data_IF_800234163190
#
_entry.id   IF_800234163190
#
_cell.length_a   1.000
_cell.length_b   1.000
_cell.length_c   1.000
_cell.angle_alpha   90.00
_cell.angle_beta   90.00
_cell.angle_gamma   90.00
#
_symmetry.space_group_name_H-M   'P 1'
#
loop_
_entity.id
_entity.type
_entity.pdbx_description
1 polymer ?
#
# COMPACT_ATOMS: atom_id res chain seq x y z
N UNK A 1 1.10 9.31 5.78
CA UNK A 1 0.03 8.46 6.46
C UNK A 1 0.73 7.82 7.39
N UNK A 2 0.36 7.37 8.51
CA UNK A 2 0.17 5.54 9.25
C UNK A 2 0.09 4.75 8.41
N UNK A 3 0.61 3.67 9.22
CA UNK A 3 0.36 2.31 8.62
C UNK A 3 -1.17 2.30 8.31
N UNK A 4 -2.44 2.21 9.39
CA UNK A 4 -3.29 1.61 9.34
C UNK A 4 -4.35 2.82 8.27
N UNK A 5 -3.91 4.22 8.23
CA UNK A 5 -4.69 5.08 7.09
C UNK A 5 -4.32 4.49 5.52
N UNK A 6 -3.25 4.60 5.68
CA UNK A 6 -2.28 3.99 4.22
C UNK A 6 -3.25 2.39 4.09
N UNK A 7 -3.11 1.38 5.02
CA UNK A 7 -4.09 0.19 4.60
C UNK A 7 -5.79 0.31 4.34
N UNK A 8 -5.96 1.48 5.58
CA UNK A 8 -7.57 1.49 4.63
C UNK A 8 -7.52 2.16 3.04
N UNK A 9 -6.96 3.15 2.70
CA UNK A 9 -7.06 3.67 1.52
C UNK A 9 -6.99 2.65 0.37
N UNK A 10 -5.71 1.57 1.06
CA UNK A 10 -5.77 0.59 0.09
C UNK A 10 -6.96 -0.41 -0.16
N UNK A 11 -7.71 -0.77 0.94
CA UNK A 11 -8.55 -1.43 0.94
C UNK A 11 -10.18 -0.79 0.50
N UNK A 12 -10.05 0.67 0.60
CA UNK A 12 -10.92 1.77 -0.20
C UNK A 12 -11.07 1.25 -1.50
N UNK A 13 -9.20 1.32 -2.12
CA UNK A 13 -9.45 1.23 -3.72
C UNK A 13 -9.54 -0.11 -4.02
N UNK A 14 -9.54 -1.58 -3.32
CA UNK A 14 -9.74 -2.61 -3.74
C UNK A 14 -11.21 -2.83 -3.48
N UNK A 15 -12.37 -2.29 -2.81
CA UNK A 15 -13.32 -2.11 -3.00
C UNK A 15 -14.02 -1.26 -4.14
N UNK A 16 -13.40 -0.45 -4.40
CA UNK A 16 -13.70 0.38 -5.83
C UNK A 16 -13.46 -0.19 -7.27
N UNK A 17 -12.43 -0.92 -7.00
CA UNK A 17 -11.87 -2.14 -7.78
C UNK A 17 -13.17 -3.04 -8.40
N UNK A 18 -13.77 -3.83 -7.09
CA UNK A 18 -14.59 -4.33 -7.29
C UNK A 18 -15.57 -4.40 -7.74
N UNK A 19 -16.24 -3.27 -7.17
CA UNK A 19 -17.40 -2.23 -7.45
C UNK A 19 -17.55 -2.54 -8.99
N UNK A 20 -16.39 -1.66 -9.29
CA UNK A 20 -16.60 -1.56 -11.19
C UNK A 20 -16.27 -3.21 -12.21
N UNK A 21 -16.11 -3.85 -11.27
CA UNK A 21 -16.06 -5.25 -11.88
C UNK A 21 -14.34 -5.05 -12.85
N UNK A 22 -13.88 -4.63 -12.52
CA UNK A 22 -12.54 -4.39 -12.76
C UNK A 22 -11.78 -5.65 -12.51
N UNK A 23 -10.33 -5.62 -12.99
CA UNK A 23 -9.81 -6.81 -12.65
C UNK A 23 -9.42 -7.47 -11.50
N UNK A 24 -10.18 -9.05 -11.04
CA UNK A 24 -9.93 -9.62 -9.90
C UNK A 24 -8.33 -9.85 -9.58
N UNK A 25 -7.75 -10.08 -10.44
CA UNK A 25 -6.57 -10.10 -9.86
C UNK A 25 -5.86 -8.94 -8.98
N UNK A 26 -6.17 -7.19 -10.03
CA UNK A 26 -5.69 -6.51 -9.13
C UNK A 26 -6.46 -5.95 -7.83
N UNK A 27 -7.79 -6.10 -7.54
CA UNK A 27 -8.58 -6.34 -6.22
C UNK A 27 -7.99 -7.65 -5.01
N UNK A 28 -7.81 -8.24 -5.94
CA UNK A 28 -6.43 -9.53 -4.56
C UNK A 28 -5.42 -8.49 -4.24
N UNK A 29 -4.53 -7.82 -5.15
CA UNK A 29 -3.88 -7.40 -4.69
C UNK A 29 -3.51 -6.29 -4.07
N UNK A 30 -4.20 -5.30 -4.01
CA UNK A 30 -4.85 -4.00 -3.04
C UNK A 30 -5.06 -4.65 -2.01
N UNK A 31 -5.67 -6.10 -1.91
CA UNK A 31 -6.28 -6.29 -0.06
C UNK A 31 -5.20 -6.94 0.32
N UNK A 32 -4.36 -7.38 -0.44
CA UNK A 32 -3.14 -8.41 0.45
C UNK A 32 -2.37 -7.37 0.60
N UNK A 33 -2.21 -6.29 0.20
CA UNK A 33 -1.21 -4.90 0.23
C UNK A 33 -1.69 -4.27 1.27
N UNK A 34 -2.83 -4.11 1.95
CA UNK A 34 -3.71 -3.31 3.00
C UNK A 34 -3.12 -4.31 3.96
N UNK A 35 -3.06 -5.67 3.95
CA UNK A 35 -2.69 -6.47 4.75
C UNK A 35 -1.49 -6.61 5.48
N UNK A 36 -0.46 -6.91 4.18
CA UNK A 36 0.87 -6.08 4.36
C UNK A 36 1.32 -5.20 5.28
N UNK A 37 0.70 -4.41 4.66
CA UNK A 37 1.19 -2.74 5.66
C UNK A 37 0.42 -2.79 6.74
N UNK A 38 -0.26 -2.99 7.08
CA UNK A 38 -1.29 -3.23 8.68
C UNK A 38 -0.57 -3.72 10.01
N UNK A 39 -0.20 -5.00 9.05
CA UNK A 39 1.09 -5.88 9.61
C UNK A 39 2.09 -5.78 10.37
N UNK A 40 2.58 -4.23 9.67
CA UNK A 40 3.86 -4.06 9.78
C UNK A 40 4.68 -3.24 10.73
N UNK A 41 5.35 -3.62 11.68
CA UNK A 41 5.76 -3.17 13.35
C UNK A 41 5.89 -1.59 13.08
N UNK A 42 6.67 -1.39 11.91
CA UNK A 42 7.22 0.26 11.74
C UNK A 42 6.32 0.70 10.91
N UNK A 43 6.23 1.89 11.26
CA UNK A 43 5.97 2.80 9.66
C UNK A 43 6.90 3.18 8.21
N UNK A 44 5.61 2.93 7.27
CA UNK A 44 5.97 2.48 5.96
C UNK A 44 6.87 3.94 5.46
N UNK A 45 6.58 4.95 6.18
CA UNK A 45 7.22 6.20 5.78
C UNK A 45 8.54 5.98 6.07
N UNK A 46 8.80 5.56 7.86
CA UNK A 46 10.05 5.05 8.10
C UNK A 46 11.03 4.19 6.95
N UNK A 47 10.21 3.04 6.40
CA UNK A 47 11.02 2.08 5.35
C UNK A 47 11.25 2.43 4.31
N UNK A 48 10.39 3.45 3.58
CA UNK A 48 10.21 4.54 2.35
C UNK A 48 11.86 5.17 2.26
N UNK A 49 11.82 6.15 3.68
CA UNK A 49 12.78 7.12 3.90
C UNK A 49 14.32 6.45 4.09
N UNK A 50 14.48 4.93 4.88
CA UNK A 50 15.66 4.27 4.49
C UNK A 50 16.03 4.12 3.58
N UNK A 51 14.88 3.14 2.58
CA UNK A 51 15.45 1.96 1.63
C UNK A 51 15.18 2.16 0.54
N UNK A 52 13.87 3.21 0.08
CA UNK A 52 13.12 3.35 -0.97
C UNK A 52 11.59 2.84 -1.27
N UNK A 53 11.31 2.77 -2.09
CA UNK A 53 9.73 1.93 -2.52
C UNK A 53 10.16 0.42 -2.78
N UNK A 54 11.32 0.43 -3.16
CA UNK A 54 12.34 -0.91 -3.29
C UNK A 54 11.57 -1.93 -2.06
N UNK A 55 11.94 -1.55 -0.71
CA UNK A 55 12.05 -2.20 0.22
C UNK A 55 10.49 -2.69 0.32
N UNK A 56 10.04 -2.45 0.04
CA UNK A 56 7.88 -2.37 0.24
C UNK A 56 7.94 -3.31 -1.03
N UNK A 57 8.68 -3.51 -2.06
CA UNK A 57 8.66 -4.41 -3.22
C UNK A 57 8.83 -6.06 -2.81
N UNK A 58 9.74 -6.05 -1.77
CA UNK A 58 10.11 -7.15 -0.76
C UNK A 58 9.28 -7.77 0.24
N UNK A 59 8.27 -7.30 0.52
CA UNK A 59 7.16 -7.82 1.46
C UNK A 59 6.05 -8.90 0.40
N UNK A 60 5.60 -9.70 1.25
CA UNK A 60 4.69 -10.34 0.38
C UNK A 60 3.55 -10.00 0.37
N UNK A 61 2.81 -10.28 -0.80
CA UNK A 61 1.95 -9.75 -1.64
C UNK A 61 1.86 -8.42 -1.88
N UNK A 62 2.99 -7.78 -1.63
CA UNK A 62 3.37 -6.25 -2.43
C UNK A 62 4.11 -6.67 -3.85
N UNK A 63 3.72 -6.38 -4.50
CA UNK A 63 4.60 -6.02 -6.01
C UNK A 63 5.13 -5.00 -6.38
N UNK A 64 5.85 -4.38 -7.25
CA UNK A 64 6.59 -3.30 -7.75
C UNK A 64 5.77 -2.22 -7.65
N UNK A 65 4.53 -1.78 -8.84
CA UNK A 65 3.57 -1.03 -8.79
C UNK A 65 2.92 -1.12 -7.57
N UNK A 66 2.36 -1.68 -6.69
CA UNK A 66 1.72 -1.46 -5.20
C UNK A 66 3.03 -0.76 -4.40
N UNK A 67 3.95 -1.09 -4.46
CA UNK A 67 5.77 -0.39 -3.27
C UNK A 67 5.15 0.83 -4.24
N UNK A 68 5.20 1.01 -5.46
CA UNK A 68 5.57 2.61 -5.98
C UNK A 68 3.90 3.32 -5.61
N UNK A 69 2.90 2.57 -5.21
CA UNK A 69 1.28 3.21 -4.82
C UNK A 69 1.56 3.69 -3.42
N UNK A 70 2.28 3.11 -2.93
CA UNK A 70 2.51 2.36 -1.05
C UNK A 70 2.91 3.85 -0.65
N UNK A 71 4.37 3.96 -1.71
CA UNK A 71 5.40 5.02 -1.48
C UNK A 71 4.79 6.15 -1.55
N UNK A 72 3.80 6.62 -2.37
CA UNK A 72 3.44 7.92 -2.49
C UNK A 72 2.31 8.24 -1.63
N UNK A 73 1.46 6.67 -1.14
CA UNK A 73 0.89 7.37 0.12
C UNK A 73 1.13 7.94 1.21
N UNK A 74 2.54 7.01 1.50
CA UNK A 74 3.30 7.56 2.94
C UNK A 74 4.00 9.24 2.93
N UNK A 75 4.06 9.48 1.67
CA UNK A 75 4.90 11.04 1.09
C UNK A 75 3.89 11.80 1.09
N UNK A 76 2.34 11.82 1.05
CA UNK A 76 1.38 12.74 0.86
C UNK A 76 1.31 13.32 2.40
N UNK A 77 1.58 12.90 3.19
CA UNK A 77 1.66 14.25 4.55
C UNK A 77 2.66 14.90 4.88
N UNK A 78 3.60 14.90 3.54
CA UNK A 78 4.58 16.24 3.94
C UNK A 78 4.13 17.29 2.90
N UNK A 79 2.97 17.45 2.50
CA UNK A 79 2.53 18.63 1.74
C UNK A 79 1.68 19.48 2.51
N UNK A 80 1.40 19.35 3.86
CA UNK A 80 0.40 20.44 4.46
C UNK A 80 1.27 20.40 6.03
#
# INVERSE_FOLDING_TARGET
MTNAEIARELRTRAADLARAGDNLYRVRAFRQAAMAVLALPNPVAELVAAAGPKALARLPGIGRSLADTIAGLAAEQLAA
#
